data_IF_218940041228
#
_entry.id   IF_218940041228
#
_cell.length_a   1.000
_cell.length_b   1.000
_cell.length_c   1.000
_cell.angle_alpha   90.00
_cell.angle_beta   90.00
_cell.angle_gamma   90.00
#
_symmetry.space_group_name_H-M   'P 1'
#
loop_
_entity.id
_entity.type
_entity.pdbx_description
1 polymer ?
#
# COMPACT_ATOMS: atom_id res chain seq x y z
N UNK A 1 0.88 -3.36 -7.34
CA UNK A 1 0.17 -4.80 -7.21
C UNK A 1 -0.94 -4.93 -6.09
N UNK A 2 -2.56 -4.85 -6.63
CA UNK A 2 -3.48 -5.21 -5.86
C UNK A 2 -3.96 -6.63 -5.79
N UNK A 3 -3.91 -7.31 -4.70
CA UNK A 3 -4.30 -8.23 -4.36
C UNK A 3 -6.01 -8.53 -3.84
N UNK A 4 -6.53 -9.47 -4.51
CA UNK A 4 -7.78 -9.50 -4.46
C UNK A 4 -7.43 -11.49 -2.97
N UNK A 5 -8.56 -11.20 -2.05
CA UNK A 5 -8.25 -12.43 -1.34
C UNK A 5 -9.79 -12.51 -0.64
N UNK A 6 -9.85 -13.80 -0.22
CA UNK A 6 -10.94 -14.07 1.13
C UNK A 6 -10.91 -13.35 2.48
N UNK A 7 -11.95 -13.49 3.15
CA UNK A 7 -11.85 -13.10 4.40
C UNK A 7 -10.89 -13.54 5.42
N UNK A 8 -11.05 -14.91 5.17
CA UNK A 8 -10.61 -16.03 6.05
C UNK A 8 -8.88 -16.18 5.68
N UNK A 9 -8.70 -16.15 4.86
CA UNK A 9 -6.87 -16.04 4.01
C UNK A 9 -6.41 -14.86 3.51
N UNK A 10 -6.55 -13.66 3.99
CA UNK A 10 -5.60 -12.60 3.92
C UNK A 10 -4.51 -12.76 4.39
N UNK A 11 -3.30 -12.91 3.55
CA UNK A 11 -1.90 -12.42 4.05
C UNK A 11 -1.52 -11.19 5.19
N UNK A 12 -0.44 -12.12 6.08
CA UNK A 12 -0.52 -10.64 6.85
C UNK A 12 0.52 -9.36 6.33
N UNK A 13 0.38 -8.22 6.84
CA UNK A 13 0.83 -7.30 5.86
C UNK A 13 2.55 -7.08 6.01
N UNK A 14 2.93 -8.10 6.38
CA UNK A 14 4.46 -8.16 6.65
C UNK A 14 4.77 -9.08 5.03
N UNK A 15 3.90 -10.06 4.79
CA UNK A 15 4.10 -11.34 3.83
C UNK A 15 3.51 -10.45 2.54
N UNK A 16 2.18 -9.81 2.58
CA UNK A 16 2.36 -9.27 1.51
C UNK A 16 3.29 -8.13 1.24
N UNK A 17 3.38 -7.50 2.03
CA UNK A 17 4.59 -6.24 1.62
C UNK A 17 6.04 -6.93 0.96
N UNK A 18 6.24 -8.37 1.49
CA UNK A 18 7.45 -8.88 0.73
C UNK A 18 7.11 -9.40 -0.07
N UNK A 19 6.02 -10.04 -0.62
CA UNK A 19 5.66 -10.04 -1.89
C UNK A 19 5.45 -9.15 -2.83
N UNK A 20 5.92 -7.58 -2.44
CA UNK A 20 5.73 -6.65 -3.32
C UNK A 20 3.85 -5.88 -3.46
N UNK A 21 2.99 -6.57 -2.91
CA UNK A 21 1.78 -6.59 -2.44
C UNK A 21 1.74 -5.02 -1.95
N UNK A 22 1.04 -4.07 -2.75
CA UNK A 22 0.70 -2.49 -2.46
C UNK A 22 -0.85 -2.45 -1.09
N UNK A 23 -1.80 -2.66 -2.03
CA UNK A 23 -2.85 -2.98 -1.40
C UNK A 23 -3.77 -4.43 -1.45
N UNK A 24 -4.14 -4.73 -0.84
CA UNK A 24 -5.04 -6.50 -0.40
C UNK A 24 -6.62 -5.99 0.15
N UNK A 25 -7.54 -6.51 -1.03
CA UNK A 25 -8.96 -6.35 -1.14
C UNK A 25 -9.39 -7.83 -0.73
N UNK A 26 -10.58 -7.87 0.31
CA UNK A 26 -10.71 -8.83 1.28
C UNK A 26 -12.22 -9.51 0.21
N UNK A 27 -12.64 -10.06 -0.34
CA UNK A 27 -13.89 -10.20 -0.64
C UNK A 27 -14.87 -10.77 0.08
N UNK A 28 -16.25 -10.02 0.13
CA UNK A 28 -16.97 -9.40 -1.05
C UNK A 28 -16.55 -7.77 -1.25
N UNK A 29 -16.03 -7.56 -2.14
CA UNK A 29 -15.90 -6.72 -2.58
C UNK A 29 -16.45 -5.56 -3.04
N UNK A 30 -17.06 -4.10 -2.55
CA UNK A 30 -18.12 -3.51 -3.64
C UNK A 30 -17.64 -2.92 -4.61
N UNK A 31 -18.06 -2.74 -5.66
CA UNK A 31 -17.56 -2.09 -6.83
C UNK A 31 -17.44 -0.84 -6.33
N UNK A 32 -17.80 0.23 -5.83
CA UNK A 32 -16.98 0.98 -5.75
C UNK A 32 -15.71 1.52 -5.04
N UNK A 33 -15.72 0.48 -3.77
CA UNK A 33 -14.26 0.18 -3.35
C UNK A 33 -12.87 -0.29 -4.43
N UNK A 34 -13.66 -1.15 -5.21
CA UNK A 34 -12.68 -1.48 -6.60
C UNK A 34 -12.47 -0.78 -7.28
N UNK A 35 -13.37 0.22 -7.40
CA UNK A 35 -13.07 1.28 -8.29
C UNK A 35 -12.22 2.22 -7.99
N UNK A 36 -12.73 2.60 -7.04
CA UNK A 36 -11.74 4.01 -6.32
C UNK A 36 -10.05 3.36 -5.81
N UNK A 37 -10.37 2.30 -5.39
CA UNK A 37 -8.63 1.33 -5.25
C UNK A 37 -7.96 1.03 -6.91
N UNK A 38 -8.57 1.11 -7.97
CA UNK A 38 -7.89 1.32 -9.41
C UNK A 38 -7.76 2.26 -9.34
N UNK A 39 -8.37 3.36 -9.78
CA UNK A 39 -8.17 4.60 -9.86
C UNK A 39 -7.46 4.68 -8.75
N UNK A 40 -6.88 5.16 -7.58
CA UNK A 40 -6.01 5.80 -6.42
C UNK A 40 -4.36 4.67 -7.31
N UNK A 41 -4.71 3.60 -7.22
CA UNK A 41 -3.10 2.87 -7.68
C UNK A 41 -3.00 3.33 -9.16
N UNK A 42 -3.72 3.57 -10.16
CA UNK A 42 -3.51 4.32 -11.27
C UNK A 42 -2.89 5.50 -11.75
N UNK A 43 -3.66 6.20 -10.56
CA UNK A 43 -2.95 7.67 -10.50
C UNK A 43 -1.30 8.15 -10.04
N UNK A 44 -1.46 7.05 -9.20
CA UNK A 44 -0.21 6.65 -8.22
C UNK A 44 1.00 6.32 -9.17
N UNK A 45 0.84 5.19 -10.06
CA UNK A 45 1.82 4.89 -11.49
C UNK A 45 2.02 6.01 -12.39
N UNK A 46 1.00 6.97 -12.84
CA UNK A 46 1.07 7.73 -13.59
C UNK A 46 2.07 8.69 -12.99
N UNK A 47 1.72 8.95 -11.56
CA UNK A 47 2.77 10.12 -11.19
C UNK A 47 4.24 9.95 -10.98
N UNK A 48 4.61 8.72 -11.19
CA UNK A 48 6.06 7.97 -10.61
C UNK A 48 5.87 8.37 -9.34
N UNK A 49 4.87 8.73 -8.39
CA UNK A 49 4.80 8.53 -7.28
C UNK A 49 4.55 6.91 -6.40
N UNK A 50 4.25 6.26 -7.89
CA UNK A 50 3.93 5.04 -7.14
C UNK A 50 5.25 3.99 -7.17
N UNK A 51 5.94 3.97 -5.65
CA UNK A 51 6.90 3.33 -5.28
C UNK A 51 6.69 2.00 -5.46
N UNK A 52 7.60 2.02 -6.76
CA UNK A 52 7.69 0.54 -6.98
C UNK A 52 8.95 0.42 -6.17
N UNK A 53 8.34 -0.53 -5.17
CA UNK A 53 9.77 -1.35 -4.90
C UNK A 53 11.30 -1.56 -5.53
N UNK A 54 12.10 -1.19 -5.34
CA UNK A 54 12.86 -1.77 -6.56
C UNK A 54 12.68 -3.26 -5.58
N UNK A 55 13.00 -4.16 -7.14
CA UNK A 55 13.13 -5.52 -7.29
C UNK A 55 14.19 -6.20 -6.82
N UNK A 56 14.59 -5.41 -5.86
CA UNK A 56 15.66 -5.71 -4.92
C UNK A 56 15.31 -6.53 -3.71
N UNK A 57 14.86 -8.07 -3.57
CA UNK A 57 15.23 -8.85 -2.79
C UNK A 57 16.68 -8.52 -1.30
N UNK A 58 16.38 -7.73 -0.65
CA UNK A 58 17.02 -7.45 0.49
C UNK A 58 16.06 -6.97 1.59
N UNK A 59 17.01 -7.00 3.11
CA UNK A 59 16.37 -6.11 3.97
C UNK A 59 16.32 -4.65 3.93
N UNK A 60 14.84 -4.28 3.64
CA UNK A 60 14.46 -2.89 3.72
C UNK A 60 15.12 -2.12 4.36
N UNK A 61 16.44 -1.25 4.01
CA UNK A 61 17.41 -0.08 4.72
C UNK A 61 16.44 1.07 5.51
N UNK A 62 17.26 0.69 6.68
CA UNK A 62 16.12 1.98 7.23
C UNK A 62 15.73 3.37 6.38
N UNK A 63 14.54 3.36 6.37
CA UNK A 63 14.85 4.69 5.40
C UNK A 63 15.18 5.35 6.14
N UNK A 64 16.14 6.45 5.38
CA UNK A 64 16.82 7.50 5.64
C UNK A 64 15.85 9.20 6.01
N UNK A 65 15.25 9.02 6.21
CA UNK A 65 13.85 10.02 7.16
C UNK A 65 14.72 11.02 6.83
N UNK A 66 15.20 12.23 6.25
CA UNK A 66 15.47 13.82 6.87
C UNK A 66 15.56 14.34 8.11
N UNK A 67 16.28 15.01 8.70
CA UNK A 67 16.26 15.38 10.06
C UNK A 67 15.21 16.58 9.87
N UNK A 68 14.50 16.94 9.39
CA UNK A 68 13.38 18.00 8.92
C UNK A 68 12.25 17.41 8.60
N UNK A 69 12.02 16.09 8.21
CA UNK A 69 10.79 15.76 8.19
C UNK A 69 9.20 15.66 8.80
N UNK A 70 8.60 16.61 8.72
CA UNK A 70 7.09 16.95 9.57
C UNK A 70 5.89 16.01 8.88
N UNK A 71 5.13 15.53 9.85
CA UNK A 71 4.16 14.65 10.00
C UNK A 71 2.89 16.01 10.24
N UNK A 72 2.32 16.27 9.79
CA UNK A 72 1.61 17.09 10.05
C UNK A 72 -0.11 16.27 10.27
N UNK A 73 -0.46 16.04 11.59
CA UNK A 73 -1.67 14.98 11.80
C UNK A 73 -2.53 15.77 12.35
N UNK A 74 -3.58 15.42 11.65
CA UNK A 74 -5.23 16.13 12.09
C UNK A 74 -5.77 14.99 12.75
N UNK A 75 -6.25 14.86 13.62
CA UNK A 75 -6.68 13.64 14.23
C UNK A 75 -8.19 14.69 14.92
N UNK A 76 -9.06 14.30 14.85
CA UNK A 76 -9.74 14.78 15.91
C UNK A 76 -10.30 13.65 17.04
N UNK A 77 -9.31 12.80 17.42
CA UNK A 77 -9.80 11.91 18.94
C UNK A 77 -8.75 12.59 19.41
N UNK A 78 -8.91 12.53 20.99
CA UNK A 78 -8.54 12.93 22.40
C UNK A 78 -8.13 11.66 23.10
#
# INVERSE_FOLDING_TARGET
>A
LVMLTGISNAPSKIIARNCGIKRILAKPVAGYTLKTTLADELTQRNNGLGVTPPLGSGPSAPLSVPSNFRILVAEDNN
#
